data_IF_643267230205
#
_entry.id   IF_643267230205
#
_cell.length_a   1.000
_cell.length_b   1.000
_cell.length_c   1.000
_cell.angle_alpha   90.00
_cell.angle_beta   90.00
_cell.angle_gamma   90.00
#
_symmetry.space_group_name_H-M   'P 1'
#
loop_
_entity.id
_entity.type
_entity.pdbx_description
1 polymer ?
#
# COMPACT_ATOMS: atom_id res chain seq x y z
N UNK A 1 -11.39 26.43 27.51
CA UNK A 1 -10.30 26.22 25.77
C UNK A 1 -8.63 25.54 26.05
N UNK A 2 -8.82 24.54 26.01
CA UNK A 2 -7.60 23.45 25.56
C UNK A 2 -7.50 22.13 25.59
N UNK A 3 -7.87 21.79 24.24
CA UNK A 3 -8.14 20.03 23.61
C UNK A 3 -7.96 20.22 22.17
N UNK A 4 -7.33 21.05 21.50
CA UNK A 4 -7.20 20.86 19.93
C UNK A 4 -5.72 21.20 19.58
N UNK A 5 -4.69 20.69 20.64
CA UNK A 5 -3.09 20.35 20.50
C UNK A 5 -2.33 19.28 20.33
N UNK A 6 -3.33 18.64 20.62
CA UNK A 6 -2.31 16.97 20.56
C UNK A 6 -2.16 16.19 19.66
N UNK A 7 -2.97 16.18 18.48
CA UNK A 7 -2.67 15.49 17.37
C UNK A 7 -2.17 16.24 16.29
N UNK A 8 -1.57 17.43 16.16
CA UNK A 8 -1.09 17.91 15.27
C UNK A 8 0.07 17.87 15.97
N UNK A 9 0.75 18.06 16.86
CA UNK A 9 2.36 17.61 17.77
C UNK A 9 2.56 16.70 17.90
N UNK A 10 1.72 15.65 17.36
CA UNK A 10 1.79 13.86 17.49
C UNK A 10 2.60 14.01 16.28
N UNK A 11 1.50 14.43 15.07
CA UNK A 11 1.69 13.67 13.54
C UNK A 11 2.99 15.03 14.00
N UNK A 12 3.61 16.02 13.89
CA UNK A 12 4.50 16.76 13.12
C UNK A 12 6.35 15.89 14.32
N UNK A 13 5.70 15.43 15.53
CA UNK A 13 6.93 15.17 15.93
C UNK A 13 7.42 13.42 15.33
N UNK A 14 6.28 12.80 14.82
CA UNK A 14 6.20 11.56 14.27
C UNK A 14 7.17 11.76 13.08
N UNK A 15 6.62 12.73 11.85
CA UNK A 15 7.59 13.05 10.78
C UNK A 15 8.86 13.67 11.17
N UNK A 16 9.33 14.74 11.83
CA UNK A 16 10.34 14.61 12.14
C UNK A 16 11.30 13.70 12.75
N UNK A 17 11.26 12.44 13.30
CA UNK A 17 11.91 11.59 13.58
C UNK A 17 11.99 10.59 12.61
N UNK A 18 10.87 10.58 11.88
CA UNK A 18 11.25 9.48 9.98
C UNK A 18 11.54 9.43 9.45
N UNK A 19 12.06 11.24 9.07
CA UNK A 19 12.34 11.75 8.66
C UNK A 19 14.30 11.73 8.46
N UNK A 20 14.14 12.26 10.18
CA UNK A 20 16.14 12.12 10.21
C UNK A 20 16.43 10.83 10.17
N UNK A 21 15.34 9.56 10.70
CA UNK A 21 15.78 8.21 10.35
C UNK A 21 16.15 7.87 9.03
N UNK A 22 15.17 8.32 8.19
CA UNK A 22 15.35 7.80 6.76
C UNK A 22 16.72 8.66 6.03
N UNK A 23 16.92 9.78 6.59
CA UNK A 23 18.19 10.55 6.24
C UNK A 23 19.49 10.07 6.84
N UNK A 24 19.30 9.56 8.03
CA UNK A 24 20.15 8.97 8.16
C UNK A 24 20.85 7.59 8.06
N UNK A 25 19.95 7.05 7.48
CA UNK A 25 19.97 5.48 6.99
C UNK A 25 19.44 5.11 5.25
N UNK A 26 20.26 6.88 4.34
CA UNK A 26 20.15 5.79 3.52
C UNK A 26 20.83 4.81 2.64
N UNK A 27 20.41 4.41 1.61
CA UNK A 27 20.91 3.13 0.96
C UNK A 27 22.45 3.33 0.23
N UNK A 28 23.11 2.52 0.73
CA UNK A 28 24.59 2.32 0.55
C UNK A 28 24.60 2.17 -1.31
N UNK A 29 25.12 2.55 -2.22
CA UNK A 29 24.49 2.45 -3.56
C UNK A 29 25.90 1.32 -4.20
N UNK A 30 27.08 0.66 -3.01
CA UNK A 30 27.97 -0.10 -3.21
C UNK A 30 27.68 -1.46 -3.14
N UNK A 31 26.48 -1.56 -2.33
CA UNK A 31 25.70 -2.92 -1.76
C UNK A 31 24.53 -3.20 -3.33
N UNK A 32 24.93 -2.55 -4.10
CA UNK A 32 23.78 -3.24 -5.74
C UNK A 32 24.40 -4.16 -5.86
N UNK A 33 23.90 -4.81 -6.94
CA UNK A 33 24.51 -5.86 -7.80
C UNK A 33 24.63 -5.33 -8.93
N UNK A 34 26.06 -5.54 -9.72
CA UNK A 34 26.28 -5.01 -10.90
C UNK A 34 25.84 -5.27 -12.11
N UNK A 35 25.06 -6.46 -11.80
CA UNK A 35 24.52 -6.85 -12.88
C UNK A 35 23.07 -6.67 -12.85
N UNK A 36 22.46 -7.20 -14.47
CA UNK A 36 20.53 -6.99 -14.64
C UNK A 36 19.69 -8.11 -14.58
N UNK A 37 20.31 -9.14 -13.96
CA UNK A 37 19.86 -10.59 -14.17
C UNK A 37 19.47 -11.44 -12.45
N UNK A 38 20.31 -10.64 -11.25
CA UNK A 38 20.40 -11.37 -10.01
C UNK A 38 18.68 -10.47 -9.66
N UNK A 39 18.29 -11.36 -9.16
CA UNK A 39 17.01 -10.85 -8.68
C UNK A 39 17.17 -10.01 -7.06
N UNK A 40 15.91 -9.13 -6.56
CA UNK A 40 16.48 -8.88 -5.13
C UNK A 40 16.01 -9.85 -3.87
N UNK A 41 16.84 -9.76 -2.73
CA UNK A 41 16.83 -10.63 -1.81
C UNK A 41 15.80 -9.86 -0.53
N UNK A 42 14.74 -9.69 -1.44
CA UNK A 42 13.65 -8.78 -0.22
C UNK A 42 12.73 -9.55 0.38
N UNK A 43 12.91 -10.82 0.15
CA UNK A 43 12.05 -11.70 1.32
C UNK A 43 12.65 -12.20 2.34
N UNK A 44 13.73 -12.37 1.73
CA UNK A 44 15.09 -12.48 3.28
C UNK A 44 14.93 -11.31 4.26
N UNK A 45 15.23 -10.44 3.42
CA UNK A 45 14.92 -9.29 4.31
C UNK A 45 14.08 -8.90 5.44
N UNK A 46 13.39 -9.17 5.03
CA UNK A 46 11.71 -9.56 5.19
C UNK A 46 11.77 -10.43 6.32
N UNK A 47 11.81 -12.05 6.18
CA UNK A 47 11.82 -12.84 7.03
C UNK A 47 12.57 -13.24 8.28
N UNK A 48 11.61 -13.98 9.17
CA UNK A 48 11.96 -14.48 10.46
C UNK A 48 13.61 -15.13 9.83
N UNK A 49 14.31 -14.99 10.42
CA UNK A 49 15.63 -16.25 10.65
C UNK A 49 15.06 -17.31 11.82
N UNK A 50 14.91 -18.38 10.33
CA UNK A 50 14.53 -19.58 11.80
C UNK A 50 15.41 -20.20 11.43
N UNK A 51 16.63 -20.22 11.76
CA UNK A 51 18.05 -21.14 12.14
C UNK A 51 17.78 -22.40 13.04
N UNK A 52 16.94 -23.50 12.28
CA UNK A 52 17.11 -24.56 12.85
C UNK A 52 18.33 -25.51 12.45
N UNK A 53 18.98 -25.10 12.09
CA UNK A 53 20.44 -25.49 12.00
C UNK A 53 21.29 -25.13 12.14
N UNK A 54 21.38 -25.18 13.94
CA UNK A 54 22.58 -24.63 14.25
C UNK A 54 24.24 -25.51 14.45
N UNK A 55 24.41 -25.94 13.39
CA UNK A 55 25.67 -26.25 12.50
C UNK A 55 25.71 -25.81 11.20
N UNK A 56 27.02 -24.83 11.49
CA UNK A 56 27.80 -24.75 9.89
C UNK A 56 26.98 -22.82 9.31
N UNK A 57 26.88 -22.03 10.14
CA UNK A 57 27.04 -20.59 10.00
C UNK A 57 27.43 -19.72 10.81
N UNK A 58 29.06 -19.80 11.08
CA UNK A 58 30.41 -18.69 11.48
C UNK A 58 29.55 -17.15 10.62
N UNK A 59 29.07 -16.31 10.94
CA UNK A 59 29.28 -14.88 10.75
C UNK A 59 28.36 -14.33 10.02
N UNK A 60 27.40 -13.84 9.96
CA UNK A 60 26.42 -12.39 10.35
C UNK A 60 25.08 -12.55 10.67
N UNK A 61 24.45 -12.19 11.69
CA UNK A 61 23.60 -12.02 11.94
C UNK A 61 22.98 -10.92 11.47
N UNK A 62 21.79 -11.48 10.39
CA UNK A 62 21.23 -10.45 9.69
C UNK A 62 20.45 -10.28 10.47
N UNK A 63 19.93 -8.96 11.18
CA UNK A 63 18.79 -8.90 12.19
C UNK A 63 17.67 -8.54 11.28
N UNK A 64 16.61 -9.44 10.91
CA UNK A 64 15.70 -9.47 9.85
C UNK A 64 14.49 -8.52 10.86
N UNK A 65 13.56 -8.08 9.81
CA UNK A 65 12.19 -7.48 10.09
C UNK A 65 11.73 -7.93 11.02
N UNK A 66 10.89 -9.32 10.71
CA UNK A 66 10.24 -10.29 11.44
C UNK A 66 10.80 -10.79 12.90
N UNK A 67 12.31 -10.46 12.99
CA UNK A 67 13.04 -11.01 14.01
C UNK A 67 13.03 -10.28 15.30
N UNK A 68 12.90 -8.82 15.18
CA UNK A 68 12.53 -8.14 16.21
C UNK A 68 11.79 -8.17 17.42
N UNK A 69 12.88 -8.18 18.20
CA UNK A 69 12.08 -8.51 19.49
C UNK A 69 12.40 -7.20 20.29
N UNK A 70 13.01 -6.09 20.23
CA UNK A 70 12.79 -4.76 20.77
C UNK A 70 11.55 -3.86 20.53
N UNK A 71 10.84 -4.17 20.08
CA UNK A 71 9.37 -3.81 19.86
C UNK A 71 8.57 -4.34 19.17
N UNK A 72 7.01 -4.27 19.50
CA UNK A 72 5.91 -5.26 18.38
C UNK A 72 5.91 -4.96 17.29
N UNK A 73 5.98 -6.05 16.56
CA UNK A 73 5.60 -6.21 15.18
C UNK A 73 4.19 -6.18 14.94
N UNK A 74 3.14 -6.16 16.02
CA UNK A 74 1.66 -6.38 15.72
C UNK A 74 1.56 -4.85 15.09
N UNK A 75 0.38 -5.09 13.56
CA UNK A 75 -0.16 -3.99 13.30
C UNK A 75 0.84 -2.88 12.79
N UNK A 76 2.35 -3.77 12.31
CA UNK A 76 3.38 -2.23 11.55
C UNK A 76 2.87 -2.64 9.83
N UNK A 77 3.19 -1.25 9.81
CA UNK A 77 3.04 -1.08 7.82
C UNK A 77 4.50 -0.76 7.89
N UNK A 78 4.48 -1.61 6.40
CA UNK A 78 5.75 -1.83 5.64
C UNK A 78 5.70 -0.90 4.10
N UNK A 79 6.54 -0.25 4.08
CA UNK A 79 6.18 0.38 2.60
C UNK A 79 7.80 -0.20 2.09
N UNK A 80 7.35 -0.49 0.66
CA UNK A 80 8.60 -0.95 -0.09
C UNK A 80 8.75 -0.10 -1.54
N UNK A 81 9.66 0.47 -1.85
CA UNK A 81 9.98 0.71 -3.30
C UNK A 81 10.88 -0.18 -3.87
N UNK A 82 10.27 -0.84 -4.64
CA UNK A 82 11.13 -2.40 -5.61
C UNK A 82 11.53 -1.65 -7.00
N UNK A 83 12.80 -1.73 -7.63
CA UNK A 83 12.71 -1.50 -9.07
C UNK A 83 13.99 -2.73 -9.31
N UNK A 84 13.94 -3.60 -8.40
CA UNK A 84 14.67 -5.03 -8.55
C UNK A 84 13.63 -6.17 -8.34
N UNK A 85 13.21 -6.92 -8.88
CA UNK A 85 12.10 -8.20 -8.71
C UNK A 85 12.95 -9.05 -8.32
N UNK A 86 12.19 -9.56 -7.49
CA UNK A 86 12.38 -10.82 -6.87
C UNK A 86 12.51 -11.85 -7.78
N UNK A 87 13.26 -13.36 -7.63
CA UNK A 87 13.38 -14.39 -8.53
C UNK A 87 12.68 -15.43 -7.88
N UNK A 88 12.36 -15.53 -6.49
CA UNK A 88 11.28 -16.24 -5.67
C UNK A 88 10.24 -16.32 -6.34
N UNK A 89 9.23 -17.49 -6.49
CA UNK A 89 8.16 -18.12 -7.43
C UNK A 89 7.32 -18.04 -6.03
N UNK A 90 7.54 -19.01 -5.00
CA UNK A 90 7.09 -19.07 -3.40
C UNK A 90 7.05 -17.79 -2.40
N UNK A 91 6.22 -17.48 -2.22
CA UNK A 91 6.35 -16.55 -1.32
C UNK A 91 5.25 -17.28 0.26
N UNK A 92 4.69 -17.97 -0.09
CA UNK A 92 3.57 -18.45 0.80
C UNK A 92 4.17 -18.46 2.31
N UNK A 93 5.46 -18.70 2.98
CA UNK A 93 5.65 -18.76 4.04
C UNK A 93 6.38 -17.46 4.96
N UNK A 94 6.36 -16.78 3.72
CA UNK A 94 6.40 -14.89 4.76
C UNK A 94 5.59 -14.02 4.60
N UNK A 95 4.35 -14.53 3.68
CA UNK A 95 2.70 -13.75 3.73
C UNK A 95 2.47 -14.66 5.02
N UNK A 96 3.04 -15.71 5.43
CA UNK A 96 2.14 -16.34 6.64
C UNK A 96 2.26 -16.20 7.90
N UNK A 97 3.94 -15.35 7.91
CA UNK A 97 4.09 -15.07 9.22
C UNK A 97 4.22 -13.36 9.38
N UNK A 98 4.13 -12.88 8.38
CA UNK A 98 3.46 -11.28 8.12
C UNK A 98 2.03 -11.45 8.62
N UNK A 99 0.84 -12.07 8.00
CA UNK A 99 -0.06 -12.34 8.55
C UNK A 99 -0.67 -12.76 9.68
N UNK A 100 0.37 -13.37 10.50
CA UNK A 100 0.21 -13.78 12.32
C UNK A 100 0.63 -12.63 12.64
N UNK A 101 1.52 -11.55 12.31
CA UNK A 101 2.00 -10.62 13.20
C UNK A 101 1.12 -9.41 12.85
N UNK A 102 -0.07 -9.29 11.84
CA UNK A 102 -0.69 -8.80 11.17
C UNK A 102 -0.15 -7.25 10.57
N UNK A 103 0.89 -7.48 9.67
CA UNK A 103 1.64 -6.57 9.35
C UNK A 103 1.20 -6.89 8.14
N UNK A 104 1.46 -4.90 7.30
CA UNK A 104 0.84 -4.61 6.09
C UNK A 104 1.45 -4.17 5.46
N UNK A 105 1.88 -4.89 4.62
CA UNK A 105 2.63 -4.63 3.24
C UNK A 105 1.90 -3.84 2.00
N UNK A 106 2.60 -2.75 1.87
CA UNK A 106 2.54 -1.87 0.76
C UNK A 106 3.82 -1.74 0.00
N UNK A 107 3.76 -1.49 -1.74
CA UNK A 107 4.56 -2.07 -2.51
C UNK A 107 4.58 -1.05 -3.65
N UNK A 108 5.40 -0.15 -4.08
CA UNK A 108 5.15 0.51 -5.25
C UNK A 108 6.37 -0.20 -5.72
N UNK A 109 6.20 -0.35 -6.86
CA UNK A 109 6.78 -1.39 -8.10
C UNK A 109 7.16 -0.38 -9.05
N UNK A 110 8.51 -0.80 -9.63
CA UNK A 110 8.91 0.65 -10.67
C UNK A 110 8.57 -0.34 -11.73
N UNK A 111 8.33 -0.16 -13.24
CA UNK A 111 7.46 -0.82 -14.28
C UNK A 111 8.99 -1.25 -14.69
N UNK A 112 9.70 -0.75 -14.74
CA UNK A 112 11.09 -0.82 -15.66
C UNK A 112 12.10 -1.48 -14.92
N UNK A 113 12.49 -3.21 -14.67
CA UNK A 113 12.97 -3.74 -13.80
C UNK A 113 14.90 -3.15 -13.68
N UNK A 114 15.58 -3.08 -12.84
CA UNK A 114 16.67 -3.11 -12.82
C UNK A 114 17.20 -4.42 -12.69
N UNK A 115 16.71 -5.57 -12.52
CA UNK A 115 16.92 -7.34 -12.45
C UNK A 115 15.93 -7.88 -11.88
N UNK A 116 16.16 -9.07 -11.78
CA UNK A 116 14.78 -10.01 -11.74
C UNK A 116 13.92 -9.97 -12.80
N UNK A 117 12.95 -11.13 -12.37
CA UNK A 117 11.92 -11.40 -13.05
C UNK A 117 10.36 -11.25 -12.73
N UNK A 118 10.81 -11.93 -11.37
CA UNK A 118 9.50 -11.68 -10.82
C UNK A 118 8.32 -11.02 -9.95
N UNK A 119 7.64 -10.14 -10.22
CA UNK A 119 6.86 -8.79 -10.03
C UNK A 119 5.90 -9.76 -9.60
N UNK A 120 5.06 -10.37 -10.00
CA UNK A 120 3.93 -11.02 -9.60
C UNK A 120 3.71 -11.69 -7.81
N UNK A 121 4.61 -11.60 -7.20
CA UNK A 121 5.14 -12.49 -5.92
C UNK A 121 5.25 -10.81 -5.22
N UNK A 122 5.16 -9.63 -5.37
CA UNK A 122 5.12 -8.35 -5.11
C UNK A 122 3.77 -7.99 -4.82
N UNK A 123 3.18 -8.34 -5.89
CA UNK A 123 1.77 -7.56 -5.84
C UNK A 123 1.42 -8.98 -5.02
N UNK A 124 1.21 -10.42 -5.16
CA UNK A 124 1.00 -11.60 -3.97
C UNK A 124 1.14 -11.20 -2.30
N UNK A 125 2.07 -10.31 -2.25
CA UNK A 125 2.61 -10.42 -0.70
C UNK A 125 1.79 -9.40 -0.28
N UNK A 126 1.69 -7.66 -1.07
CA UNK A 126 0.82 -6.58 -0.70
C UNK A 126 -0.80 -6.89 -0.05
N UNK A 127 -1.62 -7.82 -1.22
CA UNK A 127 -2.38 -8.65 -1.60
C UNK A 127 -3.23 -9.02 -0.61
N UNK A 128 -2.67 -10.32 -0.27
CA UNK A 128 -2.55 -11.17 0.91
C UNK A 128 -1.76 -10.24 2.56
N UNK A 129 -2.02 -9.42 2.49
CA UNK A 129 -1.36 -8.71 4.18
C UNK A 129 -2.61 -7.70 3.97
N UNK A 130 -3.35 -7.33 3.12
CA UNK A 130 -4.20 -6.25 3.06
C UNK A 130 -3.93 -5.25 2.90
N UNK A 131 -2.65 -4.40 2.32
CA UNK A 131 -1.82 -3.78 1.51
C UNK A 131 -2.01 -3.86 0.09
N UNK A 132 -1.68 -2.84 -0.95
CA UNK A 132 -1.69 -2.90 -1.97
C UNK A 132 -0.18 -3.01 -2.55
N UNK A 133 -0.64 -3.12 -3.69
CA UNK A 133 1.20 -2.80 -4.63
C UNK A 133 0.60 -1.91 -6.09
N UNK A 134 1.34 -0.81 -6.68
CA UNK A 134 1.05 -0.36 -7.29
C UNK A 134 2.31 -0.31 -8.20
N UNK A 135 1.65 -0.21 -9.71
CA UNK A 135 3.22 -0.11 -10.99
C UNK A 135 3.02 1.29 -11.29
N UNK A 136 4.29 1.80 -11.57
CA UNK A 136 4.47 3.01 -12.22
C UNK A 136 5.75 3.03 -12.27
N UNK A 137 6.08 4.13 -13.05
CA UNK A 137 7.63 4.75 -13.14
C UNK A 137 7.93 5.87 -13.44
N UNK A 138 9.29 6.51 -13.42
CA UNK A 138 9.56 7.53 -13.52
C UNK A 138 8.83 8.39 -11.87
N UNK A 139 8.06 9.51 -12.87
CA UNK A 139 7.52 10.45 -11.55
C UNK A 139 6.27 10.43 -11.33
N UNK A 140 5.51 9.31 -11.97
CA UNK A 140 4.65 8.38 -11.55
C UNK A 140 4.70 7.75 -10.13
N UNK A 141 5.73 6.84 -10.01
CA UNK A 141 6.16 5.55 -9.28
C UNK A 141 6.47 7.05 -8.04
N UNK A 142 7.57 8.27 -7.92
CA UNK A 142 7.38 8.60 -7.05
C UNK A 142 6.48 9.51 -5.76
N UNK A 143 5.48 10.13 -7.11
CA UNK A 143 4.08 10.36 -6.28
C UNK A 143 3.26 9.44 -5.83
N UNK A 144 2.77 7.92 -6.50
CA UNK A 144 2.07 7.34 -5.76
C UNK A 144 2.66 6.58 -4.57
N UNK A 145 4.12 6.58 -4.57
CA UNK A 145 4.98 6.12 -3.39
C UNK A 145 4.50 6.92 -2.36
N UNK A 146 5.31 8.40 -2.24
CA UNK A 146 4.79 9.53 -1.51
C UNK A 146 3.33 9.47 -1.18
N UNK A 147 2.06 9.71 -1.78
CA UNK A 147 0.99 9.50 -1.30
C UNK A 147 0.32 8.05 -0.59
N UNK A 148 1.02 6.65 -0.85
CA UNK A 148 0.68 5.64 -0.36
C UNK A 148 1.72 5.99 0.97
N UNK A 149 2.47 6.39 0.85
CA UNK A 149 3.17 6.82 2.33
C UNK A 149 2.68 7.79 3.41
N UNK A 150 1.65 8.54 2.78
CA UNK A 150 0.63 9.62 3.33
C UNK A 150 -0.31 9.05 4.39
N UNK A 151 -0.64 7.43 3.98
CA UNK A 151 -1.73 6.45 4.88
C UNK A 151 -1.27 6.71 6.50
N UNK A 152 -0.16 6.99 6.57
CA UNK A 152 0.86 6.68 8.31
C UNK A 152 -0.55 7.81 8.85
N UNK A 153 -0.86 9.04 8.49
CA UNK A 153 -1.82 10.15 8.89
C UNK A 153 -3.11 9.48 9.75
N UNK A 154 -3.51 8.62 8.87
CA UNK A 154 -4.76 7.82 9.07
C UNK A 154 -4.36 6.56 9.60
N UNK A 155 -3.68 5.31 10.09
CA UNK A 155 -3.18 4.58 9.68
C UNK A 155 -4.07 2.92 9.61
N UNK A 156 -5.59 3.49 10.33
CA UNK A 156 -6.24 2.52 10.71
C UNK A 156 -6.90 1.93 9.54
N UNK A 157 -6.75 0.92 9.19
CA UNK A 157 -7.93 0.22 7.69
C UNK A 157 -9.11 -0.44 8.18
N UNK A 158 -10.14 0.65 7.60
CA UNK A 158 -11.05 0.68 7.94
C UNK A 158 -11.69 -0.49 6.53
N UNK A 159 -11.51 -0.11 5.36
CA UNK A 159 -11.77 -1.02 4.20
C UNK A 159 -10.63 -1.82 3.68
N UNK A 160 -10.98 -2.86 2.84
CA UNK A 160 -10.15 -3.49 2.27
C UNK A 160 -11.00 -4.83 1.69
N UNK A 161 -11.05 -4.50 0.76
CA UNK A 161 -11.75 -5.15 -0.59
C UNK A 161 -10.69 -5.32 -2.14
N UNK A 162 -11.28 -6.20 -2.40
CA UNK A 162 -10.78 -6.72 -3.97
C UNK A 162 -11.65 -7.51 -4.73
N UNK A 163 -11.44 -7.07 -5.76
CA UNK A 163 -12.79 -7.89 -6.70
C UNK A 163 -12.00 -8.20 -7.93
N UNK A 164 -12.47 -8.88 -8.61
CA UNK A 164 -12.03 -9.74 -9.65
C UNK A 164 -13.37 -9.28 -10.68
N UNK A 165 -12.52 -8.89 -11.68
CA UNK A 165 -13.05 -7.55 -12.65
C UNK A 165 -12.20 -8.10 -13.91
N UNK A 166 -13.69 -8.30 -15.16
CA UNK A 166 -13.30 -8.04 -16.42
C UNK A 166 -14.05 -7.32 -17.30
N UNK A 167 -13.75 -6.62 -18.63
CA UNK A 167 -14.30 -6.07 -19.22
C UNK A 167 -15.03 -4.66 -18.76
N UNK A 168 -16.24 -4.19 -18.61
CA UNK A 168 -16.68 -3.17 -18.32
C UNK A 168 -17.75 -3.55 -17.02
N UNK A 169 -17.76 -2.99 -15.90
CA UNK A 169 -18.98 -2.76 -15.12
C UNK A 169 -18.70 -2.32 -13.96
N UNK A 170 -19.88 -2.17 -12.71
CA UNK A 170 -20.13 -1.53 -11.97
C UNK A 170 -19.18 -2.30 -10.72
N UNK A 171 -18.87 -1.89 -9.53
CA UNK A 171 -18.59 -2.23 -8.18
C UNK A 171 -18.95 -1.41 -7.09
N UNK A 172 -20.02 -1.87 -6.61
CA UNK A 172 -21.00 -0.89 -5.20
C UNK A 172 -20.23 -1.19 -4.17
N UNK A 173 -19.51 -1.03 -2.83
CA UNK A 173 -19.40 -1.01 -1.71
C UNK A 173 -20.73 -0.74 -1.24
N UNK A 174 -20.75 -1.76 -0.05
CA UNK A 174 -21.79 -2.31 1.06
C UNK A 174 -21.30 -0.34 1.65
N UNK A 175 -22.41 0.35 2.07
CA UNK A 175 -22.69 1.30 2.83
C UNK A 175 -21.83 1.06 4.23
N UNK A 176 -21.00 2.10 4.29
CA UNK A 176 -20.04 2.07 5.42
C UNK A 176 -20.04 3.53 6.65
N UNK A 177 -19.67 3.05 7.58
CA UNK A 177 -19.36 4.05 8.72
C UNK A 177 -17.97 4.51 9.05
N UNK A 178 -17.33 5.44 9.46
CA UNK A 178 -16.03 6.00 9.92
C UNK A 178 -15.89 5.61 11.47
N UNK A 179 -14.82 5.32 12.04
CA UNK A 179 -14.63 4.90 13.17
C UNK A 179 -14.51 6.57 13.74
N UNK A 180 -14.40 7.71 13.39
CA UNK A 180 -15.11 8.88 13.86
C UNK A 180 -16.08 9.32 14.65
N UNK A 181 -16.01 9.56 15.67
CA UNK A 181 -16.91 10.16 16.30
C UNK A 181 -18.07 10.82 16.24
N UNK A 182 -19.85 10.76 16.41
CA UNK A 182 -20.74 11.84 15.96
C UNK A 182 -20.71 12.80 16.55
N UNK A 183 -20.31 13.55 15.16
CA UNK A 183 -20.36 15.71 15.64
C UNK A 183 -18.58 15.85 14.84
N UNK A 184 -18.02 15.04 14.65
CA UNK A 184 -16.64 15.02 14.13
C UNK A 184 -16.81 14.74 12.60
N UNK A 185 -15.45 15.32 11.91
CA UNK A 185 -15.26 15.16 10.91
C UNK A 185 -13.45 14.85 10.77
N UNK A 186 -12.60 14.33 9.83
CA UNK A 186 -11.20 13.59 9.69
C UNK A 186 -10.97 13.33 8.78
N UNK A 187 -9.98 13.78 8.24
CA UNK A 187 -9.11 13.00 7.13
C UNK A 187 -9.32 11.32 6.82
N UNK A 188 -9.80 11.27 6.15
CA UNK A 188 -9.60 9.16 5.63
C UNK A 188 -8.71 9.41 4.29
N UNK A 189 -7.74 8.52 4.19
CA UNK A 189 -7.12 8.57 3.12
C UNK A 189 -7.94 6.85 2.48
N UNK A 190 -8.14 7.49 1.00
CA UNK A 190 -8.32 6.33 0.51
C UNK A 190 -7.31 5.63 -0.95
N UNK A 191 -7.25 4.22 -1.58
CA UNK A 191 -6.10 3.93 -2.16
C UNK A 191 -7.11 3.37 -3.25
N UNK A 192 -7.04 3.24 -4.66
CA UNK A 192 -7.74 2.81 -5.37
C UNK A 192 -6.45 1.60 -6.38
N UNK A 193 -6.74 0.61 -6.69
CA UNK A 193 -5.33 0.01 -7.66
C UNK A 193 -6.35 -0.95 -8.85
N UNK A 194 -5.85 -0.95 -9.89
CA UNK A 194 -6.27 -1.37 -10.91
C UNK A 194 -5.84 -2.33 -11.78
N UNK A 195 -5.02 -2.85 -11.56
CA UNK A 195 -4.47 -3.66 -11.79
C UNK A 195 -3.11 -4.59 -11.12
N UNK A 196 -3.30 -5.89 -11.24
CA UNK A 196 -1.96 -6.58 -10.57
C UNK A 196 -0.89 -6.45 -11.21
N UNK A 197 -0.30 -5.88 -12.07
CA UNK A 197 0.78 -6.06 -12.86
C UNK A 197 1.34 -4.60 -13.68
N UNK A 198 1.98 -4.11 -14.23
CA UNK A 198 2.55 -3.29 -15.12
C UNK A 198 1.10 -2.55 -15.90
N UNK A 199 0.75 -1.37 -15.84
CA UNK A 199 -0.31 -1.04 -16.73
C UNK A 199 0.07 -1.18 -18.16
N UNK A 200 -1.27 -1.29 -18.91
CA UNK A 200 -1.16 -1.82 -20.03
C UNK A 200 -2.43 -1.02 -21.22
N UNK A 201 -2.54 -1.96 -21.80
CA UNK A 201 -3.83 -0.96 -23.17
C UNK A 201 -4.66 -1.63 -22.85
N UNK A 202 -5.09 -2.78 -21.61
CA UNK A 202 -6.44 -3.34 -21.12
C UNK A 202 -7.05 -2.40 -20.97
N UNK A 203 -6.16 -1.52 -19.99
CA UNK A 203 -7.05 -1.00 -18.67
C UNK A 203 -7.81 0.59 -19.91
N UNK A 204 -8.76 1.03 -19.95
CA UNK A 204 -9.17 1.85 -20.26
C UNK A 204 -9.75 3.32 -19.55
N UNK A 205 -10.76 2.64 -18.77
CA UNK A 205 -10.97 4.00 -17.73
C UNK A 205 -11.69 3.29 -16.52
N UNK A 206 -11.77 4.36 -15.55
CA UNK A 206 -12.21 4.13 -14.23
C UNK A 206 -12.59 5.47 -13.88
N UNK A 207 -13.63 5.92 -13.38
CA UNK A 207 -14.33 6.39 -12.30
C UNK A 207 -14.61 6.25 -11.39
N UNK A 208 -14.82 6.97 -9.92
CA UNK A 208 -15.74 6.67 -8.91
C UNK A 208 -16.43 7.60 -8.02
N UNK A 209 -17.10 7.29 -7.40
CA UNK A 209 -17.88 8.40 -6.23
C UNK A 209 -18.03 7.70 -4.70
N UNK A 210 -17.54 8.69 -4.07
CA UNK A 210 -17.76 8.29 -2.44
C UNK A 210 -18.70 9.70 -2.08
N UNK A 211 -19.49 8.86 -1.55
CA UNK A 211 -21.06 9.96 -1.18
C UNK A 211 -21.61 9.81 0.05
N UNK A 212 -22.08 10.24 1.13
CA UNK A 212 -22.56 10.36 2.21
C UNK A 212 -24.01 10.00 1.43
N UNK A 213 -24.99 8.62 2.72
CA UNK A 213 -26.42 8.34 2.22
C UNK A 213 -27.58 9.19 2.26
N UNK A 214 -27.25 10.27 2.71
CA UNK A 214 -27.83 11.55 3.05
C UNK A 214 -27.89 12.34 1.20
N UNK A 215 -26.44 12.16 0.80
CA UNK A 215 -26.31 13.41 -0.34
C UNK A 215 -25.86 14.48 -0.37
N UNK A 216 -25.52 14.85 1.25
CA UNK A 216 -24.70 15.79 1.35
C UNK A 216 -23.08 16.18 1.38
N UNK A 217 -22.56 14.87 0.99
CA UNK A 217 -21.44 15.06 1.02
C UNK A 217 -21.12 14.04 -0.55
N UNK A 218 -20.41 14.34 -1.63
CA UNK A 218 -19.62 13.50 -2.76
C UNK A 218 -18.40 14.19 -3.03
N UNK A 219 -17.44 12.76 -3.20
CA UNK A 219 -16.43 12.83 -3.90
C UNK A 219 -16.41 11.91 -5.17
N UNK A 220 -15.30 12.69 -6.13
CA UNK A 220 -15.56 11.96 -7.16
C UNK A 220 -13.70 11.97 -7.95
N UNK A 221 -13.49 10.93 -8.57
CA UNK A 221 -12.53 10.96 -9.69
C UNK A 221 -12.99 10.37 -10.84
N UNK A 222 -12.59 10.95 -11.86
CA UNK A 222 -11.88 12.06 -12.10
C UNK A 222 -12.64 13.24 -11.77
N UNK A 223 -11.87 14.24 -11.16
CA UNK A 223 -12.17 15.87 -10.64
C UNK A 223 -10.96 16.83 -10.96
N UNK A 224 -11.40 17.90 -10.71
CA UNK A 224 -10.08 19.11 -10.57
C UNK A 224 -9.28 18.79 -9.36
N UNK A 225 -10.09 18.43 -8.87
CA UNK A 225 -9.79 18.68 -6.61
C UNK A 225 -9.21 17.11 -6.83
N UNK A 226 -9.54 16.20 -7.45
CA UNK A 226 -8.90 14.42 -7.34
C UNK A 226 -7.40 14.55 -8.21
N UNK A 227 -6.41 13.82 -7.13
CA UNK A 227 -5.29 13.34 -7.79
C UNK A 227 -5.18 12.42 -8.74
N UNK A 228 -4.40 12.49 -9.95
CA UNK A 228 -4.68 11.42 -10.86
C UNK A 228 -4.24 10.29 -10.90
N UNK A 229 -4.44 8.86 -11.80
CA UNK A 229 -4.12 8.29 -11.40
C UNK A 229 -2.40 7.83 -11.91
N UNK A 230 -1.71 7.64 -10.77
CA UNK A 230 0.08 6.97 -11.07
C UNK A 230 -0.11 6.00 -11.36
N UNK A 231 0.26 5.35 -12.74
CA UNK A 231 0.61 4.13 -12.81
C UNK A 231 -0.89 3.31 -12.45
N UNK A 232 -0.50 2.03 -11.67
CA UNK A 232 -2.01 1.52 -11.56
C UNK A 232 -2.85 1.85 -10.42
N UNK A 233 -2.18 3.00 -9.55
CA UNK A 233 -2.87 3.18 -8.25
C UNK A 233 -3.32 4.69 -8.17
N UNK A 234 -4.19 5.02 -7.86
CA UNK A 234 -4.90 6.42 -7.11
C UNK A 234 -5.29 6.60 -6.14
N UNK A 235 -4.35 7.17 -5.25
CA UNK A 235 -4.46 7.51 -3.93
C UNK A 235 -4.70 9.10 -3.39
N UNK A 236 -5.62 9.20 -2.75
CA UNK A 236 -6.42 10.41 -1.52
C UNK A 236 -6.86 10.46 -0.84
N UNK A 237 -7.45 11.58 -0.27
CA UNK A 237 -7.85 12.08 0.97
C UNK A 237 -9.31 12.64 0.78
N UNK A 238 -10.18 12.33 1.71
CA UNK A 238 -11.80 13.10 1.93
C UNK A 238 -11.62 13.29 3.16
N UNK A 239 -12.12 14.42 3.93
CA UNK A 239 -12.84 14.97 5.07
C UNK A 239 -14.37 13.93 5.08
N UNK A 240 -14.09 12.87 6.30
CA UNK A 240 -15.38 12.61 6.19
C UNK A 240 -15.95 12.49 7.62
N UNK A 241 -17.40 12.47 7.97
CA UNK A 241 -17.45 12.64 8.88
C UNK A 241 -18.54 11.57 9.77
N UNK A 242 -18.21 11.65 11.39
CA UNK A 242 -18.49 9.96 12.12
C UNK A 242 -19.94 10.66 12.21
N UNK A 243 -20.87 11.27 11.44
CA UNK A 243 -22.30 11.13 12.44
C UNK A 243 -22.89 10.87 10.47
N UNK A 244 -22.39 10.37 9.37
CA UNK A 244 -22.68 9.96 8.06
C UNK A 244 -22.22 8.59 7.61
N UNK A 245 -23.40 7.84 6.78
CA UNK A 245 -22.87 6.23 6.43
C UNK A 245 -22.41 6.88 4.89
N UNK A 246 -21.61 6.16 4.12
CA UNK A 246 -21.18 6.39 3.03
C UNK A 246 -21.12 5.31 2.04
N UNK A 247 -21.07 5.51 0.85
CA UNK A 247 -20.92 4.40 -0.08
C UNK A 247 -20.03 4.77 -0.69
N UNK A 248 -19.00 3.73 -1.92
CA UNK A 248 -17.66 3.97 -2.83
C UNK A 248 -18.34 3.06 -3.86
N UNK A 249 -18.91 3.67 -4.94
CA UNK A 249 -19.07 3.31 -6.67
C UNK A 249 -18.02 3.25 -7.51
N UNK A 250 -17.93 2.67 -7.87
CA UNK A 250 -16.36 2.57 -8.95
C UNK A 250 -17.53 1.94 -10.43
N UNK A 251 -17.12 2.78 -11.70
CA UNK A 251 -17.23 2.19 -12.95
C UNK A 251 -16.04 1.78 -13.58
N UNK A 252 -16.13 0.97 -14.07
CA UNK A 252 -14.61 1.06 -14.57
C UNK A 252 -15.35 0.07 -16.27
N UNK A 253 -13.80 0.56 -16.58
CA UNK A 253 -13.60 -0.38 -18.13
C UNK A 253 -12.58 -0.84 -18.67
N UNK A 254 -12.46 -2.27 -19.20
CA UNK A 254 -10.84 -2.88 -19.73
C UNK A 254 -11.80 -2.98 -21.38
N UNK A 255 -10.93 -3.52 -21.64
CA UNK A 255 -10.90 -3.76 -23.63
C UNK A 255 -10.20 -5.36 -23.34
N UNK A 256 -10.42 -5.70 -22.66
CA UNK A 256 -10.24 -7.70 -22.74
C UNK A 256 -11.14 -7.93 -21.54
N UNK A 257 -11.37 -9.26 -21.47
CA UNK A 257 -11.75 -10.34 -21.07
C UNK A 257 -11.35 -11.25 -19.03
N UNK A 258 -10.13 -10.91 -19.91
CA UNK A 258 -9.26 -11.20 -19.13
C UNK A 258 -9.46 -11.05 -17.75
N UNK A 259 -9.03 -11.58 -16.53
CA UNK A 259 -9.33 -11.39 -15.64
C UNK A 259 -8.26 -10.06 -14.75
N UNK A 260 -8.84 -8.64 -14.44
CA UNK A 260 -7.91 -7.77 -13.85
C UNK A 260 -8.13 -7.59 -11.75
N UNK A 261 -8.14 -7.21 -11.23
CA UNK A 261 -8.10 -6.93 -9.92
C UNK A 261 -8.54 -5.78 -9.51
N UNK A 262 -9.25 -5.15 -9.10
CA UNK A 262 -8.89 -3.88 -8.20
C UNK A 262 -9.14 -3.72 -6.78
N UNK A 263 -8.30 -3.43 -6.38
CA UNK A 263 -8.38 -3.07 -5.05
C UNK A 263 -8.73 -1.88 -4.17
N UNK A 264 -9.80 -1.91 -3.60
CA UNK A 264 -9.44 -0.98 -2.44
C UNK A 264 -9.79 -0.73 -1.18
N UNK A 265 -8.86 0.40 -0.67
CA UNK A 265 -8.47 0.59 0.91
C UNK A 265 -9.04 2.07 0.83
N UNK A 266 -9.20 2.34 2.56
CA UNK A 266 -9.71 3.22 3.36
C UNK A 266 -9.35 3.18 4.61
N UNK A 267 -8.72 4.26 5.16
CA UNK A 267 -8.17 4.79 6.83
C UNK A 267 -8.61 5.42 6.79
N UNK A 268 -8.84 5.52 8.42
CA UNK A 268 -9.36 6.47 9.56
C UNK A 268 -8.42 6.58 10.37
N UNK A 269 -8.41 7.61 11.62
CA UNK A 269 -7.69 7.39 12.77
C UNK A 269 -8.54 6.69 14.19
#
# INVERSE_FOLDING_TARGET
MQNGLVSAEIHVKVWRSLSDSLNSHLPDPSLGYGNKTTGSNLYTVLKVCTLLSQLLFKKKTFQTFLNNRKVSLCGAHVFIAVKRYPDESDVSDIIRQLRTNHVIVYIAVDSIPSGGSNSATLYEMSYQTNGYSLFATGSDLRYAFEWMTAILQTPYQIIAQNFVVSESGRIEVSAFTTPIPTGYASPCFFATTIQNHTLDNSFVSMNYTIESTDGSYVFKFPSQDALPLFGTAQTDFSTLNGSLSYKWTIDYHYDTDAPQIIQLRMYSH
#
